data_IF_928219611931
#
_entry.id   IF_928219611931
#
_cell.length_a   1.000
_cell.length_b   1.000
_cell.length_c   1.000
_cell.angle_alpha   90.00
_cell.angle_beta   90.00
_cell.angle_gamma   90.00
#
_symmetry.space_group_name_H-M   'P 1'
#
loop_
_entity.id
_entity.type
_entity.pdbx_description
1 polymer ?
#
# COMPACT_ATOMS: atom_id res chain seq x y z
N UNK A 1 -0.97 -10.58 14.01
CA UNK A 1 -1.92 -10.13 15.11
C UNK A 1 -2.75 -9.17 15.11
N UNK A 2 -1.67 -8.22 15.26
CA UNK A 2 -2.50 -6.75 15.52
C UNK A 2 -3.21 -5.70 14.18
N UNK A 3 -1.93 -6.16 13.38
CA UNK A 3 -2.85 -5.49 11.24
C UNK A 3 -3.63 -6.98 11.31
N UNK A 4 -3.99 -7.76 11.33
CA UNK A 4 -5.03 -8.55 10.73
C UNK A 4 -6.47 -8.13 11.38
N UNK A 5 -6.56 -7.70 13.42
CA UNK A 5 -7.39 -7.26 13.77
C UNK A 5 -7.60 -5.68 13.29
N UNK A 6 -7.27 -4.89 12.82
CA UNK A 6 -7.04 -3.51 12.23
C UNK A 6 -7.38 -4.03 10.72
N UNK A 7 -7.48 -4.84 10.16
CA UNK A 7 -7.74 -4.95 8.46
C UNK A 7 -9.26 -5.26 8.84
N UNK A 8 -9.77 -6.53 10.10
CA UNK A 8 -10.57 -7.13 10.19
C UNK A 8 -11.96 -5.74 10.55
N UNK A 9 -11.37 -4.65 11.56
CA UNK A 9 -11.80 -3.83 11.67
C UNK A 9 -12.73 -2.93 10.62
N UNK A 10 -11.49 -2.22 9.59
CA UNK A 10 -11.54 -2.05 8.40
C UNK A 10 -13.08 -2.56 7.26
N UNK A 11 -12.60 -3.76 7.15
CA UNK A 11 -14.19 -4.48 7.01
C UNK A 11 -15.33 -4.18 7.02
N UNK A 12 -15.25 -3.92 8.91
CA UNK A 12 -16.80 -4.53 9.50
C UNK A 12 -17.35 -2.33 9.10
N UNK A 13 -16.14 -1.37 9.59
CA UNK A 13 -16.53 -0.26 8.78
C UNK A 13 -17.14 -0.29 7.21
N UNK A 14 -16.11 -0.79 6.33
CA UNK A 14 -16.86 -0.56 5.11
C UNK A 14 -18.37 -0.97 5.07
N UNK A 15 -18.50 -2.45 5.94
CA UNK A 15 -19.79 -2.97 5.91
C UNK A 15 -20.78 -2.06 6.04
N UNK A 16 -20.55 -1.24 7.48
CA UNK A 16 -21.18 -0.59 7.72
C UNK A 16 -21.51 1.21 7.18
N UNK A 17 -20.87 1.29 6.03
CA UNK A 17 -20.66 2.08 5.24
C UNK A 17 -20.36 3.55 5.69
N UNK A 18 -19.18 3.21 6.34
CA UNK A 18 -18.79 4.35 7.43
C UNK A 18 -16.93 4.30 6.72
N UNK A 19 -17.28 5.00 5.29
CA UNK A 19 -15.74 4.32 4.82
C UNK A 19 -14.80 5.94 5.06
N UNK A 20 -15.08 6.93 6.16
CA UNK A 20 -14.32 8.01 6.55
C UNK A 20 -13.25 7.38 8.13
N UNK A 21 -13.79 6.59 8.88
CA UNK A 21 -13.58 5.88 9.43
C UNK A 21 -12.73 4.29 9.15
N UNK A 22 -13.15 3.99 8.04
CA UNK A 22 -12.25 2.77 7.84
C UNK A 22 -11.03 3.62 7.05
N UNK A 23 -11.01 4.87 6.47
CA UNK A 23 -9.80 5.85 5.85
C UNK A 23 -8.93 6.16 6.73
N UNK A 24 -9.50 6.51 7.82
CA UNK A 24 -8.55 6.79 9.06
C UNK A 24 -7.70 5.33 10.02
N UNK A 25 -8.52 4.47 9.99
CA UNK A 25 -7.85 3.28 10.39
C UNK A 25 -6.69 2.78 9.49
N UNK A 26 -6.74 2.51 8.21
CA UNK A 26 -6.41 2.30 6.80
C UNK A 26 -4.80 3.47 6.78
N UNK A 27 -5.13 4.67 7.29
CA UNK A 27 -4.14 5.66 7.43
C UNK A 27 -2.94 5.61 8.23
N UNK A 28 -3.57 5.19 9.65
CA UNK A 28 -2.57 5.06 11.19
C UNK A 28 -1.86 3.96 10.50
N UNK A 29 -2.44 2.80 10.12
CA UNK A 29 -1.65 1.07 10.02
C UNK A 29 -0.58 1.81 9.26
N UNK A 30 -0.87 2.52 8.54
CA UNK A 30 0.52 2.66 7.29
C UNK A 30 1.32 3.02 7.46
N UNK A 31 0.87 4.45 8.83
CA UNK A 31 1.95 5.04 8.90
C UNK A 31 2.37 4.83 10.50
N UNK A 32 1.69 3.90 11.10
CA UNK A 32 2.40 2.61 11.88
C UNK A 32 3.64 2.13 11.33
N UNK A 33 2.78 1.37 10.39
CA UNK A 33 4.03 0.58 9.79
C UNK A 33 5.13 1.06 9.15
N UNK A 34 4.86 1.95 8.68
CA UNK A 34 6.35 2.75 8.05
C UNK A 34 7.37 3.36 9.11
N UNK A 35 6.94 3.77 10.58
CA UNK A 35 7.83 3.98 11.77
C UNK A 35 8.33 2.82 12.36
N UNK A 36 8.09 1.59 11.65
CA UNK A 36 8.35 0.60 12.34
C UNK A 36 9.56 -0.17 11.09
N UNK A 37 9.39 0.42 10.17
CA UNK A 37 10.62 -0.05 9.15
C UNK A 37 11.95 0.50 9.83
N UNK A 38 13.03 -0.43 10.19
CA UNK A 38 14.04 0.63 10.22
C UNK A 38 14.42 1.38 9.23
N UNK A 39 14.55 2.75 9.25
CA UNK A 39 15.72 3.62 8.33
C UNK A 39 16.57 3.27 7.67
N UNK A 40 16.36 2.66 5.96
CA UNK A 40 17.23 1.79 5.52
C UNK A 40 16.54 0.90 4.32
N UNK A 41 14.84 0.34 4.20
CA UNK A 41 14.63 -0.32 3.36
C UNK A 41 13.99 1.00 2.02
N UNK A 42 14.44 0.84 1.02
CA UNK A 42 14.21 1.52 -0.46
C UNK A 42 12.81 1.54 -0.37
N UNK A 43 11.80 2.46 -0.05
CA UNK A 43 10.16 1.66 -0.47
C UNK A 43 10.46 1.63 -2.21
N UNK A 44 10.44 0.25 -2.70
CA UNK A 44 10.68 -0.37 -4.23
C UNK A 44 9.06 -0.06 -4.83
N UNK A 45 8.81 1.58 -5.01
CA UNK A 45 7.25 1.56 -5.77
C UNK A 45 7.63 2.66 -6.58
N UNK A 46 8.68 1.57 -7.78
CA UNK A 46 8.75 1.98 -9.13
C UNK A 46 8.91 0.39 -9.90
N UNK A 47 7.05 0.08 -9.92
CA UNK A 47 6.93 -0.61 -11.15
C UNK A 47 6.95 0.14 -12.41
N UNK A 48 8.05 0.10 -12.93
CA UNK A 48 8.05 0.74 -14.33
C UNK A 48 7.30 -0.14 -15.36
N UNK A 49 6.29 -0.27 -15.65
CA UNK A 49 5.41 -0.64 -16.62
C UNK A 49 5.26 0.34 -17.98
N UNK A 50 6.36 -0.22 -19.22
CA UNK A 50 6.20 0.79 -19.86
C UNK A 50 7.25 0.99 -20.98
N UNK A 51 7.83 0.11 -21.61
CA UNK A 51 8.48 0.38 -22.97
C UNK A 51 8.93 -1.71 -22.95
N UNK A 52 8.30 -2.30 -23.16
CA UNK A 52 8.75 -3.03 -24.73
C UNK A 52 8.15 -2.53 -25.51
N UNK A 53 9.07 -2.30 -26.64
CA UNK A 53 8.92 -2.39 -28.00
C UNK A 53 9.56 -1.27 -29.00
N UNK A 54 10.86 -1.67 -28.85
CA UNK A 54 11.22 -1.00 -30.51
C UNK A 54 12.37 -1.85 -30.78
N UNK A 55 12.51 -2.95 -31.62
CA UNK A 55 13.34 -3.56 -32.40
C UNK A 55 13.35 -2.64 -34.00
N UNK A 56 14.20 -2.17 -34.22
CA UNK A 56 14.62 -1.69 -35.59
C UNK A 56 16.13 -1.59 -35.69
N UNK A 57 17.03 -2.06 -36.85
CA UNK A 57 17.53 -2.09 -37.48
C UNK A 57 18.91 -1.36 -37.14
N UNK A 58 20.20 -1.72 -37.47
CA UNK A 58 20.78 -1.48 -38.21
C UNK A 58 22.17 -0.67 -37.85
N UNK A 59 23.48 -1.23 -37.75
CA UNK A 59 24.78 -1.16 -38.61
C UNK A 59 25.87 -2.07 -38.17
#
# INVERSE_FOLDING_TARGET
MQSDQEHHLVLELILAKDGDSAERVMREHVRASRRALPAGLPIAGRHENGAARSGTSGD
#
